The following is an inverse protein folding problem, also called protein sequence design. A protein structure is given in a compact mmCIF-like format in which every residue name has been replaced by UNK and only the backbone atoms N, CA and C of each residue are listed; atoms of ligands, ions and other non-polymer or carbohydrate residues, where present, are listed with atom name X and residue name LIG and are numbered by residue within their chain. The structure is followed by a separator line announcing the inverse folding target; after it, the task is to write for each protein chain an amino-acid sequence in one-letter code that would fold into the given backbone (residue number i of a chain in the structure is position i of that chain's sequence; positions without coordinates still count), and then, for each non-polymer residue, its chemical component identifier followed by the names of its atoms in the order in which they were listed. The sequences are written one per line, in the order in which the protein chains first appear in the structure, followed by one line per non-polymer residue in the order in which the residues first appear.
data_IF_849400834681
#
_entry.id   IF_849400834681
#
_cell.length_a   1.000
_cell.length_b   1.000
_cell.length_c   1.000
_cell.angle_alpha   90.00
_cell.angle_beta   90.00
_cell.angle_gamma   90.00
#
_symmetry.space_group_name_H-M   'P 1'
#
loop_
_entity.id
_entity.type
_entity.pdbx_description
1 polymer ?
#
# COMPACT_ATOMS: atom_id res chain seq x y z
N UNK A 1 5.51 19.48 6.59
CA UNK A 1 5.37 17.90 5.67
C UNK A 1 3.86 19.14 4.70
N UNK A 2 3.44 18.64 3.21
CA UNK A 2 2.69 19.16 2.87
C UNK A 2 1.27 18.83 2.93
N UNK A 3 0.99 17.59 3.07
CA UNK A 3 -0.43 17.07 4.07
C UNK A 3 -0.19 15.79 5.26
N UNK A 4 0.62 17.08 5.83
CA UNK A 4 1.03 16.40 7.52
C UNK A 4 -0.73 16.07 8.54
N UNK A 5 -1.26 17.51 8.09
CA UNK A 5 -3.11 17.11 8.64
C UNK A 5 -3.67 16.09 7.99
N UNK A 6 -3.21 15.83 6.87
CA UNK A 6 -4.58 15.13 6.08
C UNK A 6 -3.70 13.84 6.42
N UNK A 7 -3.06 13.60 6.50
CA UNK A 7 -2.40 11.98 6.69
C UNK A 7 -2.49 11.40 8.50
N UNK A 8 -2.51 12.53 9.45
CA UNK A 8 -2.55 12.18 10.73
C UNK A 8 -4.34 11.67 10.40
N UNK A 9 -5.22 12.66 9.99
CA UNK A 9 -6.80 12.41 9.94
C UNK A 9 -7.11 11.11 9.23
N UNK A 10 -6.16 10.52 8.10
CA UNK A 10 -6.32 9.09 7.77
C UNK A 10 -5.92 8.36 8.91
N UNK A 11 -4.41 8.22 9.57
CA UNK A 11 -4.42 7.83 10.10
C UNK A 11 -5.31 7.44 11.64
N UNK A 12 -6.15 8.66 12.16
CA UNK A 12 -7.04 8.38 13.17
C UNK A 12 -8.35 7.45 12.28
N UNK A 13 -8.54 7.91 11.02
CA UNK A 13 -10.07 6.73 10.64
C UNK A 13 -9.40 5.52 10.56
N UNK A 14 -8.11 4.98 10.60
CA UNK A 14 -7.76 3.66 10.61
C UNK A 14 -7.86 3.04 11.70
N UNK A 15 -6.98 3.94 12.92
CA UNK A 15 -7.14 3.45 14.04
C UNK A 15 -8.55 3.07 14.30
N UNK A 16 -9.29 3.96 14.36
CA UNK A 16 -11.02 4.34 14.96
C UNK A 16 -11.56 2.74 14.18
N UNK A 17 -11.92 2.24 12.93
CA UNK A 17 -12.07 1.79 12.21
C UNK A 17 -11.95 0.32 12.78
N UNK A 18 -10.45 0.35 13.26
CA UNK A 18 -9.98 -1.14 13.72
C UNK A 18 -10.72 -1.19 15.35
N UNK A 19 -10.35 0.29 16.08
CA UNK A 19 -11.12 -0.02 17.42
C UNK A 19 -12.76 -0.42 17.31
N UNK A 20 -13.28 0.11 16.30
CA UNK A 20 -14.81 -0.28 16.50
C UNK A 20 -15.02 -1.87 16.18
N UNK A 21 -14.15 -2.73 15.58
CA UNK A 21 -14.27 -3.88 15.06
C UNK A 21 -14.08 -5.14 15.41
N UNK A 22 -12.72 -4.31 16.10
CA UNK A 22 -12.00 -5.51 17.40
C UNK A 22 -10.96 -6.41 16.49
N UNK A 23 -10.10 -6.18 15.32
CA UNK A 23 -9.74 -7.10 14.42
C UNK A 23 -9.37 -5.70 13.18
N UNK A 24 -7.69 -5.90 12.90
CA UNK A 24 -7.39 -5.22 11.97
C UNK A 24 -5.60 -4.99 11.85
N UNK A 25 -5.03 -4.85 11.33
CA UNK A 25 -3.76 -4.89 10.63
C UNK A 25 -3.25 -3.29 10.52
N UNK A 26 -2.80 -2.71 12.08
CA UNK A 26 -2.53 -1.18 12.39
C UNK A 26 -1.36 -1.16 11.94
N UNK A 27 -0.43 -1.79 12.21
CA UNK A 27 1.16 -1.55 12.01
C UNK A 27 1.42 -1.19 10.61
N UNK A 28 1.25 -2.51 9.57
CA UNK A 28 0.93 -2.71 8.08
C UNK A 28 0.12 -1.12 7.53
N UNK A 29 -0.57 -1.22 8.00
CA UNK A 29 -1.59 0.16 7.58
C UNK A 29 -1.07 1.02 8.10
N UNK A 30 -0.61 1.91 8.87
CA UNK A 30 0.07 3.13 9.19
C UNK A 30 1.84 3.18 8.47
N UNK A 31 2.31 1.99 8.50
CA UNK A 31 3.60 2.49 7.06
C UNK A 31 3.52 2.87 5.81
N UNK A 32 2.38 2.28 5.28
CA UNK A 32 2.02 2.74 3.57
C UNK A 32 1.10 3.89 3.67
N UNK A 33 0.46 4.44 4.13
CA UNK A 33 -0.30 5.79 3.85
C UNK A 33 -0.03 6.46 3.08
N UNK A 34 1.22 7.27 3.60
CA UNK A 34 1.50 8.21 2.56
C UNK A 34 1.56 7.54 1.08
N UNK A 35 1.96 6.26 0.85
CA UNK A 35 2.65 6.05 -0.02
C UNK A 35 0.92 5.78 -1.26
N UNK A 36 0.05 5.03 -0.40
CA UNK A 36 -1.58 4.94 -0.79
C UNK A 36 -2.51 5.96 -1.32
N UNK A 37 -1.75 7.73 0.67
CA UNK A 37 -2.62 8.52 0.09
C UNK A 37 -1.94 9.56 -1.18
N UNK A 38 -1.04 9.93 -1.54
CA UNK A 38 -0.32 10.37 -2.94
C UNK A 38 -1.10 9.43 -4.42
N UNK A 39 -0.63 8.17 -4.44
CA UNK A 39 -1.24 7.56 -5.15
C UNK A 39 -2.68 7.73 -5.62
N UNK A 40 -3.71 7.42 -4.39
CA UNK A 40 -4.85 7.53 -4.77
C UNK A 40 -5.49 9.08 -4.53
N UNK A 41 -5.11 9.87 -3.55
CA UNK A 41 -5.50 11.53 -3.82
C UNK A 41 -4.94 11.94 -5.46
N UNK A 42 -3.71 11.78 -5.90
CA UNK A 42 -3.01 12.77 -7.25
C UNK A 42 -3.40 11.49 -8.92
N UNK A 43 -3.36 10.37 -8.23
CA UNK A 43 -3.13 9.73 -9.62
C UNK A 43 -4.31 8.24 -10.22
N UNK A 44 -5.28 8.60 -9.20
CA UNK A 44 -6.40 7.57 -9.34
C UNK A 44 -7.59 8.71 -9.48
N UNK A 45 -7.78 8.82 -10.92
CA UNK A 45 -9.24 9.67 -10.85
C UNK A 45 -10.62 8.38 -11.02
N UNK A 46 -11.30 8.50 -9.82
CA UNK A 46 -12.61 7.52 -9.65
C UNK A 46 -13.56 7.68 -10.80
N UNK A 47 -13.88 8.54 -11.37
CA UNK A 47 -14.74 9.11 -11.96
C UNK A 47 -14.48 8.78 -13.74
N UNK A 48 -13.33 8.29 -14.08
CA UNK A 48 -12.90 8.16 -15.45
C UNK A 48 -12.78 6.21 -15.09
N UNK A 49 -13.66 5.64 -16.21
CA UNK A 49 -13.84 4.38 -16.66
C UNK A 49 -12.26 3.64 -16.92
N UNK A 50 -11.08 4.22 -17.39
CA UNK A 50 -10.14 4.24 -17.84
C UNK A 50 -9.16 5.06 -17.18
N UNK A 51 -9.09 5.00 -16.09
CA UNK A 51 -8.06 5.44 -14.95
C UNK A 51 -7.01 4.54 -14.69
N UNK A 52 -6.09 5.39 -14.30
CA UNK A 52 -4.44 4.29 -13.85
C UNK A 52 -5.59 3.09 -12.45
N UNK A 53 -4.69 1.80 -12.18
CA UNK A 53 -5.26 0.67 -11.40
C UNK A 53 -4.52 0.73 -10.44
N UNK A 54 -4.88 0.43 -8.76
CA UNK A 54 -3.92 0.42 -8.18
C UNK A 54 -4.32 -1.13 -7.37
N UNK A 55 -3.21 -1.65 -6.84
CA UNK A 55 -3.25 -3.36 -6.54
C UNK A 55 -2.43 -3.31 -5.43
N UNK A 56 -3.37 -3.02 -3.99
CA UNK A 56 -2.29 -3.26 -2.73
C UNK A 56 -2.80 -4.57 -2.59
N UNK A 57 -0.85 -5.50 -3.00
CA UNK A 57 -0.77 -6.74 -3.14
C UNK A 57 -1.05 -7.19 -1.47
N UNK A 58 -0.50 -6.15 -0.47
CA UNK A 58 -0.24 -6.71 0.61
C UNK A 58 -1.48 -6.43 1.28
N UNK A 59 -2.79 -7.15 1.21
CA UNK A 59 -4.26 -6.99 1.21
C UNK A 59 -4.40 -6.99 2.68
N UNK A 60 -3.70 -7.34 3.78
CA UNK A 60 -3.71 -6.98 4.94
C UNK A 60 -3.68 -5.65 5.50
N UNK A 61 -3.23 -4.40 4.50
CA UNK A 61 -3.11 -3.35 5.08
C UNK A 61 -4.65 -2.07 4.24
N UNK A 62 -5.67 -3.43 3.80
CA UNK A 62 -6.70 -2.99 3.50
C UNK A 62 -7.81 -1.10 4.36
N UNK A 63 -7.40 -1.51 5.69
CA UNK A 63 -8.04 -0.77 6.32
C UNK A 63 -7.17 0.85 5.99
N UNK A 64 -6.05 1.05 5.79
CA UNK A 64 -5.20 2.10 4.85
C UNK A 64 -6.03 1.97 3.81
N UNK A 65 -6.31 1.75 2.81
CA UNK A 65 -7.13 2.07 1.23
C UNK A 65 -8.12 2.80 1.77
N UNK A 66 -9.23 1.80 2.88
CA UNK A 66 -10.68 2.00 2.84
C UNK A 66 -10.31 3.69 3.96
N UNK A 67 -9.49 3.80 4.64
CA UNK A 67 -9.62 5.31 5.60
C UNK A 67 -9.60 6.76 4.70
N UNK A 68 -8.81 5.96 3.53
CA UNK A 68 -8.40 7.26 2.94
C UNK A 68 -9.71 6.58 1.41
N UNK A 69 -10.12 6.03 1.51
CA UNK A 69 -11.74 6.21 0.34
C UNK A 69 -12.77 6.94 1.57
N UNK A 70 -12.85 6.68 2.61
CA UNK A 70 -13.53 7.58 3.07
C UNK A 70 -13.03 8.81 3.27
N UNK A 71 -11.67 9.48 3.44
CA UNK A 71 -11.48 10.89 3.69
C UNK A 71 -11.49 10.86 2.58
N UNK A 72 -11.82 10.84 1.21
CA UNK A 72 -11.67 11.26 -0.19
C UNK A 72 -13.39 10.96 -0.57
N UNK A 73 -14.31 10.92 0.25
CA UNK A 73 -15.78 10.71 0.49
C UNK A 73 -16.51 9.92 -0.48
N UNK A 74 -15.69 8.71 -1.14
CA UNK A 74 -15.78 8.08 -1.72
C UNK A 74 -16.96 6.66 -0.83
N UNK A 75 -16.95 6.59 0.05
CA UNK A 75 -17.65 5.62 0.87
C UNK A 75 -18.94 6.62 1.37
N UNK A 76 -19.78 5.55 2.06
CA UNK A 76 -20.58 6.17 2.17
C UNK A 76 -20.73 6.92 3.89
N UNK A 77 -21.54 7.68 4.50
CA UNK A 77 -21.05 8.29 5.52
C UNK A 77 -21.43 6.84 6.54
N UNK A 78 -20.54 7.05 7.47
CA UNK A 78 -20.00 5.86 8.62
C UNK A 78 -19.95 4.58 8.09
N UNK A 79 -19.76 4.39 6.89
CA UNK A 79 -18.99 3.01 6.57
C UNK A 79 -17.99 2.45 7.02
N UNK A 80 -16.90 3.07 7.27
CA UNK A 80 -15.93 2.78 7.85
C UNK A 80 -15.65 2.14 8.87
N UNK A 81 -17.05 2.60 9.99
CA UNK A 81 -17.12 1.71 10.85
C UNK A 81 -17.66 -0.08 10.71
N UNK A 82 -17.87 0.06 9.94
CA UNK A 82 -18.43 -1.35 9.10
C UNK A 82 -17.27 -2.58 8.62
N UNK A 83 -16.12 -1.95 8.84
CA UNK A 83 -14.85 -2.84 8.34
C UNK A 83 -14.86 -4.30 8.78
N UNK A 84 -14.90 -5.36 8.35
CA UNK A 84 -14.71 -7.04 8.65
C UNK A 84 -16.28 -7.49 9.82
N UNK A 85 -17.46 -6.28 9.41
CA UNK A 85 -18.73 -6.83 10.13
C UNK A 85 -19.32 -7.37 9.12
N UNK A 86 -20.25 -8.30 9.58
CA UNK A 86 -20.93 -9.01 8.60
C UNK A 86 -21.57 -7.99 7.48
N UNK A 87 -21.77 -8.75 6.12
CA UNK A 87 -22.45 -8.18 5.20
C UNK A 87 -21.75 -6.71 4.61
N UNK A 88 -20.42 -6.20 5.05
CA UNK A 88 -19.67 -5.33 5.15
C UNK A 88 -19.35 -4.85 3.66
N UNK A 89 -19.25 -4.35 2.94
CA UNK A 89 -18.78 -4.22 1.48
C UNK A 89 -17.03 -3.69 2.05
N UNK A 90 -16.76 -3.30 3.26
CA UNK A 90 -15.14 -3.19 3.59
C UNK A 90 -14.69 -4.88 4.23
N UNK A 91 -14.52 -5.95 3.58
CA UNK A 91 -13.72 -6.68 4.07
C UNK A 91 -12.10 -6.88 4.51
N UNK A 92 -11.90 -7.79 5.71
CA UNK A 92 -10.33 -7.55 6.02
C UNK A 92 -9.68 -7.58 5.30
N UNK A 93 -9.39 -8.00 3.96
CA UNK A 93 -8.71 -7.92 2.60
C UNK A 93 -9.38 -7.22 1.56
N UNK A 94 -9.10 -6.81 0.50
CA UNK A 94 -9.65 -5.84 -0.68
C UNK A 94 -10.32 -7.29 -1.55
N UNK A 95 -12.02 -7.00 -1.35
CA UNK A 95 -12.54 -7.55 -2.41
C UNK A 95 -13.46 -6.74 -3.16
N UNK A 96 -12.97 -6.71 -4.47
CA UNK A 96 -13.73 -5.91 -5.61
C UNK A 96 -14.94 -6.49 -6.32
N UNK A 97 -15.72 -7.79 -5.83
CA UNK A 97 -16.57 -8.20 -5.73
C UNK A 97 -17.73 -7.43 -4.72
N UNK A 98 -17.21 -7.20 -3.80
CA UNK A 98 -18.07 -6.35 -2.07
C UNK A 98 -17.61 -4.88 -3.08
N UNK A 99 -16.70 -4.36 -2.84
CA UNK A 99 -16.42 -3.04 -3.10
C UNK A 99 -15.31 -2.78 -4.65
N UNK A 100 -16.68 -2.02 -5.40
CA UNK A 100 -16.30 -1.31 -6.96
C UNK A 100 -15.18 -0.60 -6.62
N UNK A 101 -14.99 -0.08 -6.44
CA UNK A 101 -14.27 1.01 -5.99
C UNK A 101 -12.25 0.54 -6.31
N UNK A 102 -12.46 -1.14 -5.77
CA UNK A 102 -11.35 -1.54 -5.98
C UNK A 102 -10.93 -2.07 -7.16
N UNK A 103 -9.67 -2.24 -7.76
CA UNK A 103 -9.42 -2.93 -8.97
C UNK A 103 -9.31 -4.28 -9.03
N UNK A 104 -8.88 -4.46 -7.82
CA UNK A 104 -8.60 -6.59 -7.28
C UNK A 104 -8.52 -6.88 -6.14
N UNK A 105 -9.27 -8.26 -6.16
CA UNK A 105 -9.02 -8.77 -4.59
C UNK A 105 -7.92 -9.06 -4.27
N UNK A 106 -7.29 -9.21 -2.97
CA UNK A 106 -6.19 -9.24 -2.48
C UNK A 106 -6.09 -10.38 -1.16
N UNK A 107 -5.42 -10.85 -0.89
CA UNK A 107 -5.00 -11.36 0.64
C UNK A 107 -3.83 -12.55 0.98
N UNK A 108 -4.04 -13.70 -0.48
CA UNK A 108 -2.68 -14.46 -0.97
C UNK A 108 -1.70 -13.35 -1.35
N UNK A 109 -0.49 -13.30 -0.44
CA UNK A 109 0.77 -12.92 -0.61
C UNK A 109 0.87 -12.99 -2.05
N UNK A 110 2.04 -12.13 -2.91
CA UNK A 110 2.79 -12.24 -4.21
C UNK A 110 1.98 -12.28 -4.97
N UNK A 111 0.72 -12.50 -5.23
CA UNK A 111 -0.44 -12.10 -5.87
C UNK A 111 -0.57 -10.67 -7.34
N UNK A 112 -0.49 -9.81 -6.44
CA UNK A 112 -0.41 -8.42 -7.30
C UNK A 112 0.01 -8.18 -8.24
N UNK A 113 1.17 -8.82 -8.21
CA UNK A 113 2.08 -8.13 -8.87
C UNK A 113 1.74 -8.90 -10.55
N UNK A 114 1.62 -10.22 -10.47
CA UNK A 114 1.05 -11.00 -11.88
C UNK A 114 -0.22 -10.38 -12.06
N UNK A 115 -0.48 -10.13 -11.08
CA UNK A 115 -2.30 -9.87 -11.68
C UNK A 115 -2.08 -8.03 -12.37
N UNK A 116 -1.21 -7.57 -11.68
CA UNK A 116 -0.60 -5.98 -12.68
C UNK A 116 -0.29 -6.55 -13.83
N UNK A 117 0.51 -7.80 -14.40
CA UNK A 117 0.74 -7.84 -15.73
C UNK A 117 -0.68 -7.85 -16.10
N UNK A 118 -1.05 -8.66 -16.34
CA UNK A 118 -2.91 -9.13 -17.00
C UNK A 118 -3.38 -7.66 -17.38
N UNK A 119 -3.73 -6.82 -16.02
CA UNK A 119 -3.71 -5.20 -16.30
C UNK A 119 -3.06 -4.56 -17.42
N UNK A 120 -1.91 -4.71 -17.49
CA UNK A 120 -0.77 -3.56 -17.89
C UNK A 120 -0.90 -4.42 -19.41
N UNK A 121 -1.18 -5.53 -19.84
CA UNK A 121 -1.56 -6.67 -21.08
C UNK A 121 -2.83 -6.16 -21.89
N UNK A 122 -4.06 -5.94 -20.71
CA UNK A 122 -5.62 -5.72 -20.68
C UNK A 122 -5.19 -3.88 -21.27
N UNK A 123 -4.52 -3.48 -21.23
CA UNK A 123 -4.22 -1.66 -21.66
C UNK A 123 -4.24 -1.63 -22.94
N UNK A 124 -2.74 -2.33 -23.09
CA UNK A 124 -2.01 -2.68 -24.15
C UNK A 124 -3.10 -3.27 -25.18
N UNK A 125 -3.75 -4.51 -25.39
CA UNK A 125 -4.61 -4.54 -26.07
C UNK A 125 -5.70 -3.74 -26.24
N UNK A 126 -5.95 -3.10 -25.76
CA UNK A 126 -7.27 -1.69 -25.37
C UNK A 126 -6.66 -0.49 -25.81
N UNK A 127 -5.43 -0.30 -26.58
CA UNK A 127 -5.11 0.99 -26.83
C UNK A 127 -5.15 1.81 -25.87
N UNK A 128 -5.09 1.75 -24.78
CA UNK A 128 -4.73 2.65 -23.24
C UNK A 128 -4.04 3.07 -22.61
N UNK A 129 -3.15 4.24 -22.43
CA UNK A 129 -2.64 4.71 -21.74
C UNK A 129 -2.67 4.97 -19.88
N UNK A 130 -2.89 3.99 -19.50
CA UNK A 130 -2.89 3.92 -17.95
C UNK A 130 -2.01 3.03 -17.36
N UNK A 131 -1.92 3.34 -15.79
CA UNK A 131 -0.49 3.04 -15.46
C UNK A 131 -1.24 2.09 -14.43
N UNK A 132 0.03 1.19 -13.70
CA UNK A 132 -0.75 0.13 -12.69
C UNK A 132 0.25 0.32 -11.54
N UNK A 133 -0.40 0.91 -10.68
CA UNK A 133 0.30 1.17 -9.07
C UNK A 133 0.34 -0.52 -8.37
N UNK A 134 1.49 -1.58 -8.15
CA UNK A 134 1.03 -1.80 -7.30
C UNK A 134 2.05 -2.11 -6.01
N UNK A 135 1.28 -2.27 -5.15
CA UNK A 135 2.14 -2.19 -3.32
C UNK A 135 2.21 -3.37 -3.08
N UNK A 136 3.74 -3.71 -2.75
CA UNK A 136 4.17 -4.88 -2.19
C UNK A 136 4.38 -4.41 -0.81
N UNK A 137 4.38 -5.71 0.21
CA UNK A 137 5.25 -5.70 1.56
C UNK A 137 6.27 -6.30 1.09
N UNK A 138 7.87 -5.80 2.18
CA UNK A 138 8.85 -6.29 1.76
C UNK A 138 8.99 -7.44 2.15
N UNK A 139 8.08 -8.36 3.32
CA UNK A 139 8.19 -9.40 3.40
C UNK A 139 7.23 -10.31 2.80
N UNK A 140 6.43 -9.90 1.65
CA UNK A 140 5.80 -10.22 1.04
C UNK A 140 7.03 -10.67 -0.89
N UNK A 141 8.30 -10.03 -0.19
CA UNK A 141 8.87 -10.68 -1.40
C UNK A 141 9.56 -12.07 -1.03
N UNK A 142 9.36 -12.84 -0.46
CA UNK A 142 9.73 -13.96 0.10
C UNK A 142 8.73 -15.13 -0.99
N UNK A 143 7.88 -14.38 -1.82
CA UNK A 143 7.01 -15.25 -2.23
C UNK A 143 7.46 -15.35 -3.22
N UNK A 144 7.64 -16.98 -3.73
CA UNK A 144 7.83 -16.81 -5.51
C UNK A 144 8.05 -16.34 -6.70
N UNK A 145 6.34 -16.56 -6.34
CA UNK A 145 5.64 -15.54 -7.57
C UNK A 145 5.49 -14.37 -7.85
N UNK A 146 6.27 -13.27 -6.49
CA UNK A 146 7.13 -11.86 -6.89
C UNK A 146 8.20 -11.59 -8.21
N UNK A 147 9.03 -12.76 -7.93
CA UNK A 147 10.50 -13.01 -9.13
C UNK A 147 9.94 -13.21 -9.99
N UNK A 148 9.00 -14.68 -10.56
CA UNK A 148 8.53 -14.92 -11.42
C UNK A 148 8.04 -13.51 -12.18
N UNK A 149 7.24 -12.52 -11.24
CA UNK A 149 6.44 -11.48 -12.42
C UNK A 149 7.48 -10.59 -12.29
N UNK A 150 7.93 -10.41 -11.47
CA UNK A 150 9.51 -9.32 -11.95
C UNK A 150 10.20 -9.96 -13.08
N UNK A 151 10.62 -11.06 -13.11
CA UNK A 151 11.43 -11.95 -14.41
C UNK A 151 10.54 -11.38 -15.94
N UNK A 152 9.41 -11.86 -15.65
CA UNK A 152 8.53 -11.43 -17.08
C UNK A 152 8.38 -10.43 -17.51
N UNK A 153 8.27 -9.22 -16.14
CA UNK A 153 8.06 -7.47 -16.54
C UNK A 153 9.41 -7.39 -17.04
N UNK A 154 10.09 -7.61 -16.36
CA UNK A 154 11.70 -6.90 -17.13
C UNK A 154 11.80 -7.99 -18.18
N UNK A 155 11.50 -9.04 -18.72
CA UNK A 155 12.13 -9.46 -19.83
C UNK A 155 11.13 -9.24 -21.00
N UNK A 156 9.90 -8.59 -20.58
CA UNK A 156 8.58 -7.48 -21.85
C UNK A 156 9.23 -6.09 -21.61
N UNK A 157 9.87 -6.17 -20.61
CA UNK A 157 10.16 -4.51 -20.76
C UNK A 157 8.48 -3.63 -20.34
N UNK A 158 7.69 -4.53 -19.65
CA UNK A 158 6.48 -3.51 -19.40
C UNK A 158 6.57 -2.16 -18.49
N UNK A 159 6.64 -1.12 -18.79
CA UNK A 159 7.15 -0.01 -17.89
C UNK A 159 6.19 1.02 -17.56
N UNK A 160 4.48 0.64 -17.86
CA UNK A 160 2.93 1.36 -17.19
C UNK A 160 2.97 0.40 -15.86
N UNK A 161 3.60 -0.55 -15.42
CA UNK A 161 3.27 -1.48 -14.22
C UNK A 161 4.38 -0.39 -13.18
N UNK A 162 3.87 0.09 -12.13
CA UNK A 162 5.00 0.89 -10.93
C UNK A 162 5.04 0.59 -9.71
N UNK A 163 6.02 -0.38 -9.77
CA UNK A 163 5.88 -1.53 -8.11
C UNK A 163 6.40 -0.71 -7.20
N UNK A 164 5.84 -0.84 -5.69
CA UNK A 164 6.19 -0.35 -4.56
C UNK A 164 6.24 -1.29 -4.21
N UNK A 165 7.78 -0.89 -3.07
CA UNK A 165 7.99 -1.87 -2.02
C UNK A 165 7.91 -1.37 -0.52
N UNK A 166 6.66 -1.63 0.09
CA UNK A 166 6.64 -0.93 1.97
C UNK A 166 7.85 -1.73 2.54
N UNK A 167 8.82 -0.83 2.51
CA UNK A 167 9.92 -1.58 2.87
C UNK A 167 10.16 -1.53 4.79
N UNK A 168 9.05 -1.91 5.01
CA UNK A 168 9.00 -1.39 6.64
C UNK A 168 9.53 -2.40 7.82
N UNK A 169 10.58 -3.29 7.23
CA UNK A 169 11.57 -4.46 7.43
C UNK A 169 11.30 -5.94 8.46
N UNK A 170 9.31 -5.88 8.46
CA UNK A 170 9.18 -6.74 9.53
C UNK A 170 7.91 -7.04 8.50
N UNK A 171 7.75 -8.51 9.13
CA UNK A 171 6.63 -9.76 8.39
C UNK A 171 5.96 -10.53 9.50
N UNK A 172 5.03 -9.88 9.45
CA UNK A 172 3.77 -10.37 10.60
C UNK A 172 4.60 -10.33 12.11
N UNK A 173 5.19 -11.22 12.79
CA UNK A 173 5.63 -11.07 14.39
C UNK A 173 7.18 -11.09 14.17
N UNK A 174 7.81 -11.27 13.13
CA UNK A 174 9.65 -11.24 13.37
C UNK A 174 9.49 -9.98 12.25
N UNK A 175 11.38 -9.90 12.06
CA UNK A 175 11.94 -8.89 11.42
C UNK A 175 12.01 -10.06 10.28
N UNK A 176 12.03 -8.89 9.18
CA UNK A 176 12.63 -10.14 7.54
C UNK A 176 14.29 -10.46 7.97
N UNK A 177 15.22 -9.57 8.85
CA UNK A 177 16.13 -10.56 9.35
C UNK A 177 16.37 -11.47 9.78
N UNK A 178 15.50 -11.78 11.23
CA UNK A 178 15.20 -12.76 12.03
C UNK A 178 14.49 -13.98 10.98
N UNK A 179 13.91 -13.75 10.32
CA UNK A 179 13.44 -14.98 9.16
C UNK A 179 13.95 -15.52 7.74
N UNK A 180 14.16 -14.36 7.07
CA UNK A 180 14.99 -14.73 5.87
C UNK A 180 15.45 -13.80 5.49
N UNK A 181 16.98 -13.38 5.87
CA UNK A 181 17.53 -11.94 5.13
C UNK A 181 17.83 -12.06 3.97
N UNK A 182 17.01 -10.98 3.71
CA UNK A 182 17.08 -10.37 2.05
C UNK A 182 18.93 -10.14 1.57
N UNK A 183 19.52 -10.57 0.98
CA UNK A 183 20.73 -10.50 0.43
C UNK A 183 20.56 -9.72 -1.33
N UNK A 184 21.29 -7.85 -0.79
CA UNK A 184 21.66 -7.29 -2.42
C UNK A 184 20.19 -7.25 -3.35
N UNK A 185 19.40 -6.47 -2.55
CA UNK A 185 17.65 -6.78 -2.81
C UNK A 185 17.69 -5.61 -3.88
N UNK A 186 18.51 -4.78 -4.28
CA UNK A 186 18.99 -3.95 -5.24
C UNK A 186 19.37 -4.82 -6.65
N UNK A 187 20.67 -5.57 -6.30
CA UNK A 187 21.27 -6.30 -7.53
C UNK A 187 19.88 -7.28 -8.50
N UNK A 188 18.87 -8.03 -6.98
CA UNK A 188 18.06 -9.05 -7.53
C UNK A 188 17.45 -8.28 -8.12
N UNK A 189 16.39 -6.94 -8.34
CA UNK A 189 15.68 -6.55 -9.11
C UNK A 189 16.36 -5.75 -10.64
N UNK A 190 17.70 -5.37 -10.16
CA UNK A 190 18.30 -4.98 -11.28
C UNK A 190 18.61 -5.92 -12.03
N UNK A 191 18.67 -7.13 -12.04
CA UNK A 191 19.28 -7.96 -12.69
C UNK A 191 18.22 -9.09 -13.70
N UNK A 192 16.61 -8.43 -13.12
CA UNK A 192 15.67 -8.65 -13.94
C UNK A 192 15.53 -7.97 -14.87
N UNK A 193 16.72 -6.56 -15.14
CA UNK A 193 15.69 -5.71 -15.95
C UNK A 193 15.68 -4.17 -15.39
N UNK A 194 14.75 -4.14 -13.80
CA UNK A 194 14.16 -2.98 -13.54
C UNK A 194 15.42 -1.68 -13.35
N UNK A 195 15.00 -1.09 -13.33
CA UNK A 195 15.85 0.33 -12.26
C UNK A 195 14.94 0.16 -11.03
N UNK A 196 15.78 0.58 -9.84
CA UNK A 196 15.27 -0.19 -8.73
C UNK A 196 15.87 1.62 -8.21
N UNK A 197 14.70 2.24 -7.23
CA UNK A 197 14.87 3.25 -6.77
C UNK A 197 14.65 3.13 -5.53
N UNK A 198 15.26 3.60 -4.18
CA UNK A 198 15.12 4.06 -3.27
C UNK A 198 14.04 5.42 -2.64
N UNK A 199 13.90 5.84 -1.83
CA UNK A 199 13.29 6.62 -0.84
C UNK A 199 12.72 6.36 -0.04
N UNK A 200 12.57 7.62 1.23
CA UNK A 200 11.83 7.94 2.54
C UNK A 200 10.21 7.62 1.42
N UNK A 201 9.78 6.39 2.38
CA UNK A 201 8.33 6.49 2.42
C UNK A 201 7.24 7.38 2.74
N UNK A 202 7.76 8.17 3.83
CA UNK A 202 7.00 9.00 4.26
C UNK A 202 7.24 10.48 3.69
N UNK A 203 7.61 10.72 2.86
CA UNK A 203 8.07 11.95 2.28
C UNK A 203 6.91 11.76 0.73
N UNK A 204 5.50 12.31 1.21
CA UNK A 204 5.18 12.47 -0.09
C UNK A 204 5.46 13.63 -1.42
N UNK A 205 6.29 14.96 -0.84
CA UNK A 205 7.13 15.22 -2.02
C UNK A 205 8.02 14.50 -2.97
N UNK A 206 8.55 13.71 -2.11
CA UNK A 206 9.45 12.41 -2.87
C UNK A 206 9.01 11.54 -3.76
N UNK A 207 7.40 11.11 -2.99
CA UNK A 207 6.85 10.11 -4.06
C UNK A 207 6.36 10.67 -5.08
N UNK A 208 5.41 12.04 -5.35
CA UNK A 208 5.05 12.38 -6.38
C UNK A 208 5.97 12.84 -7.41
N UNK A 209 7.35 13.24 -6.71
CA UNK A 209 8.30 13.69 -7.70
C UNK A 209 8.71 12.54 -8.58
N UNK A 210 8.80 11.13 -7.88
CA UNK A 210 9.11 9.76 -8.51
C UNK A 210 8.32 9.24 -9.32
N UNK A 211 7.02 9.26 -8.80
CA UNK A 211 5.82 8.53 -10.17
C UNK A 211 5.44 9.74 -11.00
N UNK A 212 5.48 11.01 -10.74
CA UNK A 212 5.70 12.19 -11.61
C UNK A 212 6.82 11.58 -12.88
N UNK A 213 7.89 11.85 -12.51
CA UNK A 213 9.37 10.93 -13.59
C UNK A 213 8.93 9.74 -13.86
N UNK A 214 8.19 8.74 -13.46
CA UNK A 214 7.91 7.77 -14.22
C UNK A 214 7.05 7.36 -14.90
N UNK A 215 5.79 8.27 -14.81
CA UNK A 215 5.13 8.26 -16.03
C UNK A 215 5.08 9.06 -16.67
N UNK A 216 6.39 9.98 -16.63
CA UNK A 216 6.73 10.67 -18.26
C UNK A 216 7.39 10.09 -18.96
N UNK A 217 7.59 8.50 -18.69
CA UNK A 217 8.70 7.85 -19.25
C UNK A 217 10.02 8.12 -19.00
N UNK A 218 10.56 8.83 -18.36
CA UNK A 218 11.66 9.38 -17.85
C UNK A 218 12.40 8.00 -18.11
N UNK A 219 12.19 7.19 -17.59
CA UNK A 219 13.11 5.70 -17.48
C UNK A 219 12.81 4.84 -18.53
N UNK A 220 13.95 4.31 -19.53
CA UNK A 220 13.72 3.49 -20.15
C UNK A 220 13.34 1.57 -19.69
N UNK A 221 13.29 1.40 -18.44
CA UNK A 221 13.27 0.30 -17.89
C UNK A 221 11.85 0.36 -17.07
N UNK A 222 11.03 -0.62 -16.70
CA UNK A 222 10.66 -0.62 -15.48
C UNK A 222 10.80 -0.50 -14.51
N UNK A 223 10.25 0.06 -13.30
CA UNK A 223 10.61 0.63 -12.24
C UNK A 223 10.23 0.11 -11.00
N UNK A 224 10.62 -0.38 -9.75
CA UNK A 224 10.61 -0.44 -8.45
C UNK A 224 10.93 0.33 -8.17
N UNK A 225 10.19 0.98 -6.72
CA UNK A 225 10.49 1.79 -5.62
C UNK A 225 10.23 1.24 -4.42
N UNK A 226 11.37 1.18 -3.60
CA UNK A 226 11.65 0.80 -2.34
C UNK A 226 11.31 1.91 -1.33
N UNK A 227 10.50 1.97 -0.68
CA UNK A 227 10.67 2.90 0.04
C UNK A 227 10.72 2.66 1.56
N UNK A 228 11.64 3.48 2.07
CA UNK A 228 12.34 3.39 3.62
C UNK A 228 9.66 3.62 4.45
N UNK A 229 10.14 3.22 5.29
CA UNK A 229 9.16 3.15 5.95
C UNK A 229 9.21 2.57 7.76
N UNK A 230 7.92 2.73 8.15
CA UNK A 230 8.41 2.85 9.76
C UNK A 230 6.78 1.87 9.78
N UNK A 231 7.07 0.48 9.91
CA UNK A 231 5.85 -0.07 10.44
C UNK A 231 4.65 1.05 11.86
N UNK A 232 3.81 1.30 12.15
CA UNK A 232 3.27 2.20 12.89
C UNK A 232 3.28 3.40 13.01
N UNK A 233 3.76 3.87 12.07
CA UNK A 233 3.89 5.46 11.68
C UNK A 233 2.98 6.17 12.16
N UNK A 234 3.78 7.13 13.41
CA UNK A 234 2.82 8.37 13.66
C UNK A 234 2.57 8.27 15.32
N UNK A 235 2.59 6.89 15.62
CA UNK A 235 2.09 6.70 16.90
C UNK A 235 3.68 5.94 18.06
N UNK A 236 4.11 6.18 18.57
CA UNK A 236 5.61 6.02 19.04
C UNK A 236 5.28 4.94 19.76
N UNK A 237 4.71 4.26 20.57
CA UNK A 237 4.62 2.64 21.05
C UNK A 237 4.61 1.59 19.89
N UNK A 238 3.70 1.99 18.90
CA UNK A 238 3.93 1.74 17.70
C UNK A 238 4.79 1.17 16.53
N UNK A 239 5.82 2.65 16.92
CA UNK A 239 6.53 2.80 15.65
C UNK A 239 7.83 1.52 15.70
N UNK A 240 7.48 0.71 14.91
CA UNK A 240 9.07 -0.53 14.79
C UNK A 240 8.54 -1.87 15.83
N UNK A 241 7.31 -1.59 16.16
CA UNK A 241 7.09 -2.47 16.93
C UNK A 241 5.61 -3.53 16.64
N UNK A 242 6.36 -4.94 16.21
CA UNK A 242 5.38 -6.22 15.72
C UNK A 242 4.14 -6.66 16.38
N UNK A 243 3.93 -6.21 17.58
CA UNK A 243 2.68 -6.50 18.60
C UNK A 243 1.96 -5.93 17.99
N UNK A 244 1.88 -4.68 17.40
CA UNK A 244 0.86 -3.78 16.53
C UNK A 244 0.80 -4.11 15.01
N UNK A 245 1.53 -5.75 14.49
CA UNK A 245 1.24 -6.36 13.32
C UNK A 245 -0.57 -6.43 12.68
N UNK A 246 -0.66 -7.34 13.49
CA UNK A 246 -2.69 -7.37 13.79
C UNK A 246 -3.33 -7.30 14.98
N UNK A 247 -4.19 -6.55 15.06
CA UNK A 247 -4.51 -5.85 16.78
C UNK A 247 -5.94 -6.49 16.90
N UNK A 248 -6.87 -7.00 18.30
CA UNK A 248 -7.93 -6.69 18.17
C UNK A 248 -8.15 -5.28 18.96
N UNK A 249 -9.03 -4.75 19.90
CA UNK A 249 -9.13 -3.52 20.08
C UNK A 249 -7.38 -2.99 21.48
N UNK A 250 -7.42 -2.14 20.12
CA UNK A 250 -6.00 -1.40 21.88
C UNK A 250 -7.30 -1.06 23.24
N UNK A 251 -6.07 -1.55 24.65
CA UNK A 251 -6.57 -0.88 25.46
C UNK A 251 -6.74 0.65 25.63
N UNK A 252 -7.77 1.24 26.25
CA UNK A 252 -8.69 2.91 26.24
C UNK A 252 -7.43 3.60 26.43
N UNK A 253 -6.56 3.22 27.60
CA UNK A 253 -5.25 4.18 27.45
C UNK A 253 -4.29 4.56 26.02
N UNK A 254 -4.08 3.15 25.48
CA UNK A 254 -3.54 3.34 24.32
C UNK A 254 -4.34 3.77 23.20
N UNK A 255 -5.27 3.31 23.08
CA UNK A 255 -5.91 4.19 21.94
C UNK A 255 -5.88 5.74 22.11
N UNK A 256 -6.60 6.30 23.46
CA UNK A 256 -6.39 7.38 23.82
C UNK A 256 -5.26 8.68 23.64
N UNK A 257 -4.16 7.73 23.76
CA UNK A 257 -2.78 8.33 23.73
C UNK A 257 -2.21 8.32 22.48
N UNK A 258 -2.96 7.21 21.25
CA UNK A 258 -2.16 6.97 19.99
C UNK A 258 -3.10 8.44 19.40
N UNK A 259 -3.99 8.31 19.83
CA UNK A 259 -5.24 9.85 19.29
C UNK A 259 -4.33 10.80 19.96
N UNK A 260 -4.02 11.40 20.60
CA UNK A 260 -3.07 12.61 21.64
C UNK A 260 -1.98 12.73 20.72
N UNK A 261 -1.00 11.97 20.14
CA UNK A 261 0.14 11.17 19.66
C UNK A 261 -0.25 12.20 18.24
N UNK A 262 -1.45 12.02 17.25
CA UNK A 262 -1.58 11.91 16.02
C UNK A 262 -2.34 13.28 15.97
N UNK A 263 -3.07 13.91 16.98
CA UNK A 263 -3.53 15.38 16.77
C UNK A 263 -2.28 16.58 17.00
N UNK A 264 -1.42 15.86 17.76
CA UNK A 264 0.12 16.67 17.90
C UNK A 264 1.26 17.33 17.23
N UNK A 265 0.66 15.76 15.64
CA UNK A 265 1.26 15.93 14.30
C UNK A 265 0.62 16.77 13.60
N UNK A 266 0.29 18.26 14.22
CA UNK A 266 -0.34 19.26 13.35
C UNK A 266 0.55 19.82 12.21
#
# INVERSE_FOLDING_TARGET
MRYSIDLSLVRKKILNSIQNTDSGHLGPSFSCTEILFVILKKYINFKDKNRNKIILSKGHAAPAIYAIFDYLKLLKKNELNTLRKFSSRLQGHPDKKKLKLLDFGTGALGQGLSVSIGYAHSSKLLNKKNFIFCILGDGELQEGQVWESAMYIGSNNIKNIITFIDGNKFQNEFSIKETLKEVNLRGKWESFGFKYIETDGHSTEKLEKIIKNIMSYKYKKPVVVYCNTIKGKGVSFMEGNNKYHSVKKLPLEQYNEALKELDGQK
#
